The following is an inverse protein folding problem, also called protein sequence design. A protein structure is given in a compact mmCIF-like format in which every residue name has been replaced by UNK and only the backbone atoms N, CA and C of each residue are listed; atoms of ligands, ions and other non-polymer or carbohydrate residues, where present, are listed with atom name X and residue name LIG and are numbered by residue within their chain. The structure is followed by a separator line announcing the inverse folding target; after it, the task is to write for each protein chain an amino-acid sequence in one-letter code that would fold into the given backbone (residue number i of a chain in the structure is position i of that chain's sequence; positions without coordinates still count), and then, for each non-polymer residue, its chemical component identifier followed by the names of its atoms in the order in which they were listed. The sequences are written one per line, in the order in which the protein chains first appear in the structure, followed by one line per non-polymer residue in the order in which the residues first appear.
data_IF_535320374886
#
_entry.id   IF_535320374886
#
_cell.length_a   1.000
_cell.length_b   1.000
_cell.length_c   1.000
_cell.angle_alpha   90.00
_cell.angle_beta   90.00
_cell.angle_gamma   90.00
#
_symmetry.space_group_name_H-M   'P 1'
#
loop_
_entity.id
_entity.type
_entity.pdbx_description
1 polymer ?
#
# COMPACT_ATOMS: atom_id res chain seq x y z
N UNK A 1 4.74 8.37 -11.13
CA UNK A 1 5.20 7.66 -9.04
C UNK A 1 5.10 9.78 -9.01
N UNK A 2 4.71 10.17 -7.53
CA UNK A 2 4.94 11.39 -7.06
C UNK A 2 5.48 10.55 -5.30
N UNK A 3 6.48 11.14 -4.90
CA UNK A 3 6.55 11.19 -3.45
C UNK A 3 6.26 12.41 -2.75
N UNK A 4 5.45 12.10 -1.47
CA UNK A 4 4.64 13.46 -1.01
C UNK A 4 5.59 13.57 0.06
N UNK A 5 5.94 12.12 0.54
CA UNK A 5 7.04 12.63 1.80
C UNK A 5 8.12 11.67 1.72
N UNK A 6 8.98 11.64 1.85
CA UNK A 6 10.53 10.55 1.87
C UNK A 6 10.13 9.97 3.25
N UNK A 7 9.27 10.19 3.54
CA UNK A 7 9.44 9.22 5.11
C UNK A 7 10.63 9.71 5.96
N UNK A 8 11.20 9.12 7.19
CA UNK A 8 12.25 8.80 8.08
C UNK A 8 12.58 7.61 8.65
N UNK A 9 13.54 7.53 9.44
CA UNK A 9 14.34 6.06 9.15
C UNK A 9 15.34 5.80 8.51
N UNK A 10 15.21 4.88 8.25
CA UNK A 10 15.90 3.96 7.15
C UNK A 10 15.28 3.22 5.83
N UNK A 11 15.68 3.20 4.90
CA UNK A 11 15.55 2.06 3.71
C UNK A 11 15.52 0.84 3.85
N UNK A 12 14.32 0.42 2.84
CA UNK A 12 14.43 -1.20 3.38
C UNK A 12 16.12 -1.98 3.12
N UNK A 13 16.37 -3.21 4.17
CA UNK A 13 17.71 -3.53 4.23
C UNK A 13 17.39 -5.00 3.34
N UNK A 14 19.02 -5.14 2.60
CA UNK A 14 18.87 -6.79 2.02
C UNK A 14 19.10 -7.49 2.51
N UNK A 15 18.31 -8.71 1.64
CA UNK A 15 18.29 -9.94 2.17
C UNK A 15 17.37 -10.08 3.85
N UNK A 16 16.79 -9.23 3.87
CA UNK A 16 15.85 -8.87 4.99
C UNK A 16 14.58 -8.96 5.44
N UNK A 17 13.65 -9.93 5.82
CA UNK A 17 11.89 -9.94 5.68
C UNK A 17 11.95 -8.70 6.33
N UNK A 18 10.96 -7.57 5.91
CA UNK A 18 10.00 -6.71 6.51
C UNK A 18 9.01 -6.62 6.89
N UNK A 19 8.59 -6.11 8.04
CA UNK A 19 6.93 -6.06 7.82
C UNK A 19 6.68 -4.70 7.83
N UNK A 20 5.88 -4.14 6.58
CA UNK A 20 5.29 -3.29 6.72
C UNK A 20 3.98 -2.53 6.76
N UNK A 21 3.52 -1.95 6.98
CA UNK A 21 2.16 -1.37 7.61
C UNK A 21 2.10 -0.14 6.23
N UNK A 22 0.42 -0.19 6.24
CA UNK A 22 0.40 0.42 4.98
C UNK A 22 -0.87 1.05 5.53
N UNK A 23 -1.52 2.29 4.90
CA UNK A 23 -2.26 3.07 4.90
C UNK A 23 -2.63 3.35 3.22
N UNK A 24 -3.98 3.13 2.68
CA UNK A 24 -3.89 3.40 1.21
C UNK A 24 -5.02 3.96 1.23
N UNK A 25 -5.39 4.58 -0.50
CA UNK A 25 -6.89 4.69 -1.12
C UNK A 25 -6.55 3.91 -2.66
N UNK A 26 -7.27 2.88 -2.99
CA UNK A 26 -7.58 2.91 -4.45
C UNK A 26 -8.38 3.12 -4.98
N UNK A 27 -7.99 3.75 -6.23
CA UNK A 27 -9.60 4.74 -6.79
C UNK A 27 -9.12 4.20 -8.45
N UNK A 28 -10.38 3.62 -9.09
CA UNK A 28 -10.95 3.43 -10.32
C UNK A 28 -10.23 4.41 -11.42
N UNK A 29 -9.25 4.91 -12.12
CA UNK A 29 -9.24 5.71 -13.02
C UNK A 29 -10.34 5.85 -13.73
N UNK A 30 -11.10 5.08 -14.53
CA UNK A 30 -11.21 5.12 -15.71
C UNK A 30 -13.09 5.86 -15.11
N UNK A 31 -13.98 5.12 -13.78
CA UNK A 31 -14.73 5.75 -13.34
C UNK A 31 -14.82 6.86 -12.26
N UNK A 32 -13.63 6.94 -11.63
CA UNK A 32 -13.38 7.75 -10.64
C UNK A 32 -13.71 7.59 -9.18
N UNK A 33 -14.42 5.73 -9.04
CA UNK A 33 -14.54 5.18 -8.10
C UNK A 33 -13.63 5.31 -7.11
N UNK A 34 -13.74 5.49 -5.25
CA UNK A 34 -12.95 4.53 -4.87
C UNK A 34 -12.96 3.43 -4.55
N UNK A 35 -12.62 2.57 -5.09
CA UNK A 35 -12.59 0.68 -4.44
C UNK A 35 -12.44 0.30 -3.40
N UNK A 36 -11.22 0.57 -2.58
CA UNK A 36 -10.88 0.31 -1.51
C UNK A 36 -9.54 1.15 -0.89
N UNK A 37 -10.47 1.48 0.78
CA UNK A 37 -9.32 2.32 0.84
C UNK A 37 -9.03 2.27 3.02
N UNK A 38 -7.85 2.68 3.35
CA UNK A 38 -8.16 2.02 5.11
C UNK A 38 -7.27 3.70 6.00
N UNK A 39 -7.48 4.56 4.76
CA UNK A 39 -6.63 6.22 5.33
C UNK A 39 -7.12 6.46 5.86
N UNK A 40 -8.45 6.71 5.69
CA UNK A 40 -9.44 7.57 6.81
C UNK A 40 -10.31 6.97 7.55
N UNK A 41 -10.74 7.59 8.16
CA UNK A 41 -12.33 6.89 8.95
C UNK A 41 -13.36 7.15 7.79
N UNK A 42 -14.04 5.84 7.76
CA UNK A 42 -14.90 5.57 6.81
C UNK A 42 -15.68 4.21 7.08
N UNK A 43 -16.81 4.08 6.11
CA UNK A 43 -17.77 3.20 6.13
C UNK A 43 -17.43 2.85 4.70
N UNK A 44 -17.18 1.41 4.50
CA UNK A 44 -17.53 0.97 2.73
C UNK A 44 -18.62 0.13 2.79
N UNK A 45 -19.46 -0.36 2.02
CA UNK A 45 -21.11 -0.62 1.93
C UNK A 45 -20.89 -2.12 1.60
N UNK A 46 -19.71 -2.13 0.79
CA UNK A 46 -19.44 -3.44 0.82
C UNK A 46 -19.14 -4.24 1.98
N UNK A 47 -18.79 -3.96 2.97
CA UNK A 47 -18.24 -4.03 4.26
C UNK A 47 -19.44 -4.10 4.97
N UNK A 48 -20.62 -3.34 5.04
CA UNK A 48 -21.55 -3.94 6.04
C UNK A 48 -21.72 -2.04 7.00
N UNK A 49 -23.01 -1.30 7.37
CA UNK A 49 -22.45 -0.45 7.77
C UNK A 49 -21.96 -0.52 9.70
N UNK A 50 -21.32 0.78 9.57
CA UNK A 50 -20.57 0.98 10.76
C UNK A 50 -19.61 0.46 11.06
N UNK A 51 -18.99 0.00 10.24
CA UNK A 51 -17.48 -0.53 9.74
C UNK A 51 -16.52 0.18 9.72
N UNK A 52 -15.66 1.27 10.09
CA UNK A 52 -14.59 1.56 10.03
C UNK A 52 -13.41 0.95 9.29
N UNK A 53 -13.24 1.42 8.23
CA UNK A 53 -11.77 1.03 7.35
C UNK A 53 -10.94 1.21 8.15
N UNK A 54 -10.51 2.07 8.98
CA UNK A 54 -9.14 2.81 9.42
C UNK A 54 -8.59 1.18 10.22
N UNK A 55 -9.28 0.78 10.87
CA UNK A 55 -9.60 -0.51 11.85
C UNK A 55 -8.91 -1.28 11.05
N UNK A 56 -8.42 -1.62 10.16
CA UNK A 56 -8.25 -2.71 9.06
C UNK A 56 -6.76 -2.26 8.64
N UNK A 57 -5.65 -2.15 9.15
CA UNK A 57 -4.65 -1.69 8.82
C UNK A 57 -4.05 -2.72 7.96
N UNK A 58 -3.01 -2.45 6.90
CA UNK A 58 -2.67 -3.58 5.67
C UNK A 58 -1.37 -3.98 6.22
N UNK A 59 -1.26 -5.36 5.92
CA UNK A 59 0.47 -5.78 6.41
C UNK A 59 1.00 -6.05 5.33
N UNK A 60 2.26 -5.86 4.97
CA UNK A 60 2.66 -6.42 3.77
C UNK A 60 4.06 -7.08 4.52
N UNK A 61 4.28 -8.53 4.03
CA UNK A 61 5.73 -9.30 4.42
C UNK A 61 6.46 -8.92 2.97
N UNK A 62 7.69 -8.14 3.25
CA UNK A 62 8.93 -7.63 2.16
C UNK A 62 10.40 -7.84 2.64
N UNK A 63 11.22 -8.47 1.32
CA UNK A 63 12.22 -9.02 1.01
C UNK A 63 12.75 -8.47 -0.25
N UNK A 64 13.86 -7.48 0.23
CA UNK A 64 14.66 -7.32 -0.89
C UNK A 64 15.79 -7.99 -0.99
N UNK A 65 16.28 -8.53 -2.76
CA UNK A 65 17.26 -8.81 -3.01
C UNK A 65 18.25 -8.34 -3.84
N UNK A 66 18.77 -7.65 -3.88
CA UNK A 66 19.48 -6.60 -4.94
C UNK A 66 18.72 -6.05 -5.06
N UNK A 67 17.95 -5.51 -6.42
CA UNK A 67 18.00 -4.63 -6.92
C UNK A 67 16.20 -5.54 -6.99
N UNK A 68 15.89 -6.29 -6.32
CA UNK A 68 14.18 -7.36 -6.68
C UNK A 68 13.64 -7.17 -5.51
N UNK A 69 12.32 -6.68 -5.38
CA UNK A 69 11.37 -6.75 -4.09
C UNK A 69 10.22 -7.61 -4.37
N UNK A 70 10.13 -9.12 -3.02
CA UNK A 70 9.43 -10.14 -3.29
C UNK A 70 8.42 -9.33 -2.04
N UNK A 71 6.97 -9.36 -2.35
CA UNK A 71 5.93 -8.96 -0.84
C UNK A 71 4.87 -9.85 -1.20
N UNK A 72 3.94 -10.13 0.39
CA UNK A 72 2.83 -10.85 0.61
C UNK A 72 2.10 -10.49 1.17
N UNK A 73 1.12 -9.83 0.85
CA UNK A 73 -0.25 -9.10 1.89
C UNK A 73 -0.14 -10.16 3.36
N UNK A 74 -0.27 -10.08 4.82
CA UNK A 74 -0.32 -10.67 5.82
C UNK A 74 -2.04 -10.12 6.18
N UNK A 75 -2.75 -9.42 6.39
CA UNK A 75 -3.75 -9.00 6.49
C UNK A 75 -4.22 -7.42 5.83
N UNK A 76 -5.57 -7.45 6.32
CA UNK A 76 -5.56 -5.92 5.66
C UNK A 76 -6.78 -5.88 4.53
N UNK A 77 -7.39 -5.02 4.14
CA UNK A 77 -8.49 -4.26 3.29
C UNK A 77 -8.08 -5.00 1.71
N UNK A 78 -7.09 -4.43 1.37
CA UNK A 78 -6.84 -5.46 0.00
C UNK A 78 -6.83 -6.76 0.02
N UNK A 79 -6.34 -7.54 0.97
CA UNK A 79 -6.68 -8.95 1.18
C UNK A 79 -7.88 -9.27 1.11
N UNK A 80 -8.50 -8.62 2.24
CA UNK A 80 -10.13 -8.56 2.16
C UNK A 80 -11.26 -8.52 0.98
N UNK A 81 -10.61 -7.60 0.34
CA UNK A 81 -11.53 -6.86 -0.51
C UNK A 81 -10.89 -7.92 -1.79
N UNK A 82 -9.85 -8.11 -2.00
CA UNK A 82 -9.27 -8.69 -3.63
C UNK A 82 -9.38 -10.00 -3.50
N UNK A 83 -9.16 -10.64 -2.35
CA UNK A 83 -9.07 -12.03 -1.36
C UNK A 83 -7.74 -12.94 -2.34
N UNK A 84 -6.46 -11.94 -2.48
CA UNK A 84 -5.57 -12.46 -2.68
C UNK A 84 -4.37 -11.85 -1.77
N UNK A 85 -3.21 -12.70 -1.63
CA UNK A 85 -2.22 -11.81 -0.62
C UNK A 85 -1.32 -11.32 -1.82
N UNK A 86 -1.69 -11.44 -2.72
CA UNK A 86 -0.24 -10.86 -3.90
C UNK A 86 -0.84 -9.33 -3.80
N UNK A 87 0.91 -8.83 -3.36
CA UNK A 87 0.80 -7.27 -3.50
C UNK A 87 0.89 -6.84 -5.10
N UNK A 88 0.41 -5.23 -5.45
CA UNK A 88 0.74 -5.29 -6.66
C UNK A 88 1.62 -4.90 -7.23
N UNK A 89 2.79 -4.98 -8.05
CA UNK A 89 4.21 -5.12 -8.31
C UNK A 89 4.09 -3.42 -8.30
N UNK A 90 3.14 -2.66 -8.67
CA UNK A 90 3.52 -0.89 -8.33
C UNK A 90 3.54 -0.53 -7.36
N UNK A 91 2.89 -1.42 -6.05
CA UNK A 91 3.04 -0.91 -4.93
C UNK A 91 4.67 -1.09 -3.96
N UNK A 92 5.39 -1.70 -4.81
CA UNK A 92 6.47 -1.83 -4.59
C UNK A 92 7.80 -1.39 -5.22
N UNK A 93 7.54 -0.64 -6.42
CA UNK A 93 8.16 0.73 -6.59
C UNK A 93 8.65 1.86 -5.93
N UNK A 94 7.95 2.37 -5.10
CA UNK A 94 8.22 3.30 -4.14
C UNK A 94 9.12 3.24 -2.94
N UNK A 95 9.46 1.71 -2.73
CA UNK A 95 10.19 1.18 -1.60
C UNK A 95 11.71 1.20 -2.20
N UNK A 96 11.82 1.36 -3.55
CA UNK A 96 13.43 1.60 -3.80
C UNK A 96 13.72 3.01 -3.70
N UNK A 97 12.79 4.13 -2.73
CA UNK A 97 12.98 5.48 -3.28
C UNK A 97 12.94 6.26 -1.79
N UNK A 98 11.77 5.28 -0.92
CA UNK A 98 11.36 5.78 0.39
C UNK A 98 12.16 5.56 2.13
N UNK A 99 11.77 5.88 2.46
CA UNK A 99 12.61 5.86 4.12
C UNK A 99 10.89 4.69 4.83
N UNK A 100 11.44 4.04 5.60
CA UNK A 100 9.88 3.34 6.11
C UNK A 100 10.05 3.11 7.32
N UNK A 101 11.01 4.03 8.14
CA UNK A 101 11.06 4.02 9.51
C UNK A 101 9.71 5.08 9.96
N UNK A 102 9.19 4.49 11.12
CA UNK A 102 8.53 4.64 12.31
C UNK A 102 8.45 6.19 13.10
N UNK A 103 7.76 7.65 12.85
CA UNK A 103 8.03 8.69 13.55
C UNK A 103 8.18 8.65 14.76
N UNK A 104 9.50 8.94 15.45
CA UNK A 104 9.95 8.71 17.06
C UNK A 104 9.99 10.43 17.79
N UNK A 105 9.87 11.34 16.65
CA UNK A 105 10.23 12.77 17.08
C UNK A 105 9.41 13.85 16.57
N UNK A 106 9.34 14.48 16.87
CA UNK A 106 8.44 15.61 16.59
C UNK A 106 8.96 16.22 15.32
N UNK A 107 8.08 16.27 14.35
CA UNK A 107 8.24 17.08 13.21
C UNK A 107 8.78 15.43 12.04
N UNK A 108 8.84 14.46 12.55
CA UNK A 108 8.83 13.28 11.47
C UNK A 108 7.73 12.72 10.75
N UNK A 109 7.54 12.42 9.84
CA UNK A 109 6.88 11.84 9.22
C UNK A 109 6.50 10.48 8.46
N UNK A 110 5.65 9.41 8.11
CA UNK A 110 6.15 8.24 7.45
C UNK A 110 6.21 8.67 5.82
N UNK A 111 6.42 7.91 5.51
CA UNK A 111 6.74 8.16 3.65
C UNK A 111 5.09 8.00 2.95
N UNK A 112 4.80 8.90 2.22
CA UNK A 112 3.67 8.99 1.62
C UNK A 112 4.11 8.83 0.42
N UNK A 113 2.95 8.37 -1.12
CA UNK A 113 3.35 8.58 -2.12
C UNK A 113 2.17 7.98 -3.02
N UNK A 114 1.91 9.31 -4.06
CA UNK A 114 0.87 8.88 -5.20
C UNK A 114 1.37 8.14 -6.21
N UNK A 115 0.26 7.08 -6.50
CA UNK A 115 0.81 6.11 -8.04
C UNK A 115 0.03 5.90 -9.37
N UNK A 116 0.01 5.81 -10.16
CA UNK A 116 -0.91 5.66 -11.48
C UNK A 116 -0.04 3.92 -11.51
N UNK A 117 -1.24 2.96 -11.28
CA UNK A 117 -0.68 1.57 -11.81
C UNK A 117 -1.05 1.20 -13.01
N UNK A 118 -0.72 0.92 -14.06
CA UNK A 118 -1.26 0.15 -15.17
C UNK A 118 -1.69 -1.21 -14.32
N UNK A 119 -2.95 -1.75 -15.91
CA UNK A 119 -2.81 -2.70 -14.93
C UNK A 119 -2.27 -4.17 -15.13
N UNK A 120 -0.92 -4.53 -15.56
CA UNK A 120 -0.06 -4.98 -16.02
C UNK A 120 0.98 -5.23 -14.66
N UNK A 121 0.88 -3.78 -13.55
CA UNK A 121 1.38 -3.89 -12.23
C UNK A 121 0.33 -3.65 -11.11
N UNK A 122 -0.69 -4.31 -11.09
CA UNK A 122 -2.34 -3.98 -10.49
C UNK A 122 -2.40 -4.83 -10.27
N UNK A 123 -3.52 -5.51 -9.56
CA UNK A 123 -3.79 -6.52 -8.71
C UNK A 123 -4.83 -7.25 -9.86
N UNK A 124 -4.97 -8.91 -9.68
CA UNK A 124 -5.76 -9.80 -10.67
C UNK A 124 -6.79 -8.84 -11.23
N UNK A 125 -7.82 -8.14 -10.46
CA UNK A 125 -8.77 -7.73 -11.07
C UNK A 125 -8.67 -6.87 -11.87
N UNK A 126 -7.69 -5.68 -12.03
CA UNK A 126 -7.09 -4.99 -12.57
C UNK A 126 -6.63 -5.20 -13.65
N UNK A 127 -5.95 -6.18 -13.66
CA UNK A 127 -5.41 -7.23 -14.99
C UNK A 127 -6.12 -7.77 -15.91
N UNK A 128 -7.15 -8.34 -15.60
CA UNK A 128 -8.55 -9.00 -15.83
C UNK A 128 -9.08 -7.89 -16.75
N UNK A 129 -9.12 -6.71 -16.27
CA UNK A 129 -10.49 -5.67 -17.16
C UNK A 129 -9.68 -5.36 -17.31
N UNK A 130 -7.90 -4.90 -17.85
CA UNK A 130 -7.12 -3.58 -18.46
C UNK A 130 -7.38 -2.60 -17.47
N UNK A 131 -8.22 -2.23 -16.40
CA UNK A 131 -8.08 -1.16 -15.75
C UNK A 131 -6.51 -0.82 -14.72
N UNK A 132 -6.58 0.82 -15.55
CA UNK A 132 -5.32 1.26 -14.27
C UNK A 132 -6.41 1.85 -13.60
N UNK A 133 -4.90 1.91 -12.10
CA UNK A 133 -5.56 2.39 -10.79
C UNK A 133 -4.70 3.29 -10.07
N UNK A 134 -5.62 4.25 -9.80
CA UNK A 134 -4.75 5.28 -8.81
C UNK A 134 -4.43 4.58 -7.39
N UNK A 135 -3.59 5.22 -6.58
CA UNK A 135 -3.36 5.01 -4.91
C UNK A 135 -2.66 5.99 -4.28
N UNK A 136 -2.99 6.03 -3.55
CA UNK A 136 -2.05 7.15 -2.28
C UNK A 136 -1.64 5.81 -1.18
N UNK A 137 -0.45 5.89 -0.82
CA UNK A 137 0.01 5.33 0.12
C UNK A 137 1.08 5.49 1.20
N UNK A 138 0.51 5.19 2.70
CA UNK A 138 1.56 5.34 2.97
C UNK A 138 2.50 4.42 3.77
N UNK A 139 3.83 3.73 4.00
CA UNK A 139 4.47 3.03 4.20
C UNK A 139 5.06 3.32 5.96
N UNK A 140 5.03 2.15 6.23
CA UNK A 140 5.68 2.14 8.32
C UNK A 140 5.67 0.86 8.12
N UNK A 141 7.48 0.86 9.17
CA UNK A 141 8.00 -0.69 9.25
C UNK A 141 6.87 -0.69 10.60
N UNK A 142 6.90 -1.99 10.39
CA UNK A 142 6.24 -2.83 11.63
C UNK A 142 7.15 -2.91 13.13
N UNK A 143 6.54 -2.31 14.63
CA UNK A 143 7.84 -3.19 15.21
C UNK A 143 8.37 -4.30 15.78
#
# INVERSE_FOLDING_TARGET
MQIVREGCGSVLEENKTVNVLCRFMEQNIQTGDVVVRNDIHASLSSLGTGIDVSQYLDKMSVVRTGTTLTASFLSGMMYQYHGSTSVPGGWLVPLNYVKIGRPENEGEETAKVRLIVPHSQGTADASSSVTPYYYEITYQRER
#
